data_IF_204967822282
#
_entry.id   IF_204967822282
#
_cell.length_a   1.000
_cell.length_b   1.000
_cell.length_c   1.000
_cell.angle_alpha   90.00
_cell.angle_beta   90.00
_cell.angle_gamma   90.00
#
_symmetry.space_group_name_H-M   'P 1'
#
loop_
_entity.id
_entity.type
_entity.pdbx_description
1 polymer ?
#
# COMPACT_ATOMS: atom_id res chain seq x y z
N UNK A 1 -28.34 -3.81 7.51
CA UNK A 1 -27.52 -2.97 6.38
C UNK A 1 -27.23 -1.39 6.61
N UNK A 2 -25.78 -1.00 6.91
CA UNK A 2 -25.15 0.04 6.53
C UNK A 2 -24.59 0.38 5.65
N UNK A 3 -23.81 1.91 5.14
CA UNK A 3 -24.11 2.31 3.84
C UNK A 3 -22.70 3.34 4.26
N UNK A 4 -22.12 2.81 3.91
CA UNK A 4 -20.49 3.65 3.90
C UNK A 4 -20.74 4.45 2.53
N UNK A 5 -20.27 5.38 2.11
CA UNK A 5 -20.08 6.80 0.94
C UNK A 5 -19.01 6.78 0.80
N UNK A 6 -18.12 6.47 0.26
CA UNK A 6 -17.01 6.97 -0.39
C UNK A 6 -16.71 7.02 -1.58
N UNK A 7 -17.58 7.68 -1.62
CA UNK A 7 -17.55 8.69 -3.46
C UNK A 7 -16.13 9.57 -3.45
N UNK A 8 -16.02 9.74 -4.36
CA UNK A 8 -14.48 10.84 -4.28
C UNK A 8 -13.34 10.75 -3.05
N UNK A 9 -12.90 9.72 -2.94
CA UNK A 9 -12.54 9.57 -1.43
C UNK A 9 -11.66 8.74 -1.86
N UNK A 10 -9.89 9.25 -1.75
CA UNK A 10 -8.74 8.68 -2.32
C UNK A 10 -8.52 7.47 -0.69
N UNK A 11 -7.82 6.84 -1.68
CA UNK A 11 -6.91 5.73 0.01
C UNK A 11 -6.11 6.74 0.29
N UNK A 12 -6.18 6.22 1.65
CA UNK A 12 -6.68 5.12 2.85
C UNK A 12 -8.04 5.24 3.29
N UNK A 13 -8.65 6.32 2.47
CA UNK A 13 -10.53 6.55 3.60
C UNK A 13 -11.26 5.63 3.54
N UNK A 14 -11.65 5.22 2.19
CA UNK A 14 -12.53 4.21 1.77
C UNK A 14 -12.39 2.52 2.88
N UNK A 15 -11.64 2.55 3.06
CA UNK A 15 -11.17 1.45 3.82
C UNK A 15 -11.41 1.75 5.64
N UNK A 16 -10.41 2.83 5.57
CA UNK A 16 -10.65 3.25 7.46
C UNK A 16 -12.49 3.78 7.96
N UNK A 17 -12.72 3.92 6.80
CA UNK A 17 -14.72 4.72 7.30
C UNK A 17 -15.12 3.05 7.16
N UNK A 18 -15.38 2.32 6.36
CA UNK A 18 -15.54 1.13 6.49
C UNK A 18 -15.29 0.02 7.41
N UNK A 19 -13.59 0.14 8.07
CA UNK A 19 -13.23 -0.67 9.15
C UNK A 19 -13.79 0.14 10.47
N UNK A 20 -13.83 1.20 10.46
CA UNK A 20 -14.59 1.85 11.79
C UNK A 20 -16.00 1.75 11.68
N UNK A 21 -16.98 1.06 10.63
CA UNK A 21 -18.08 1.40 10.71
C UNK A 21 -18.57 -0.31 11.12
N UNK A 22 -17.81 -1.40 10.74
CA UNK A 22 -17.43 -2.53 11.12
C UNK A 22 -17.04 -2.63 12.24
N UNK A 23 -16.26 -2.00 13.20
CA UNK A 23 -15.94 -2.33 14.38
C UNK A 23 -16.99 -0.89 15.41
N UNK A 24 -17.96 -0.27 15.07
CA UNK A 24 -19.13 0.38 15.29
C UNK A 24 -20.37 -0.70 15.58
N UNK A 25 -20.63 -1.15 14.19
CA UNK A 25 -21.50 -2.47 14.22
C UNK A 25 -21.14 -3.67 15.31
N UNK A 26 -19.76 -4.22 15.76
CA UNK A 26 -19.41 -5.12 16.17
C UNK A 26 -19.77 -4.58 17.70
N UNK A 27 -19.16 -3.42 18.73
CA UNK A 27 -19.80 -2.86 19.71
C UNK A 27 -20.68 -3.02 20.13
N UNK A 28 -22.00 -3.02 19.12
CA UNK A 28 -23.33 -2.15 19.09
C UNK A 28 -24.16 -3.97 19.03
N UNK A 29 -23.07 -5.08 19.27
CA UNK A 29 -23.81 -6.16 18.90
C UNK A 29 -24.48 -6.68 17.30
N UNK A 30 -24.60 -6.12 16.42
CA UNK A 30 -25.03 -6.04 15.64
C UNK A 30 -24.05 -6.37 13.98
N UNK A 31 -22.96 -6.89 14.80
CA UNK A 31 -21.72 -7.98 13.69
C UNK A 31 -22.45 -8.58 12.60
N UNK A 32 -23.66 -9.36 12.47
CA UNK A 32 -24.66 -10.09 11.75
C UNK A 32 -24.84 -9.06 10.52
N UNK A 33 -24.79 -8.03 10.71
CA UNK A 33 -25.26 -6.65 9.25
C UNK A 33 -24.46 -6.64 8.57
N UNK A 34 -24.90 -6.71 7.23
CA UNK A 34 -23.69 -6.46 6.25
C UNK A 34 -23.41 -4.67 6.03
N UNK A 35 -22.21 -4.50 5.64
CA UNK A 35 -21.57 -3.21 5.05
C UNK A 35 -22.06 -3.21 3.81
N UNK A 36 -22.56 -2.40 3.05
CA UNK A 36 -22.65 -1.12 1.62
C UNK A 36 -21.58 -0.39 1.19
N UNK A 37 -20.65 -0.95 0.61
CA UNK A 37 -19.55 0.53 0.48
C UNK A 37 -19.53 0.59 -0.90
N UNK A 38 -19.82 2.41 -1.10
CA UNK A 38 -20.15 2.96 -2.59
C UNK A 38 -18.17 3.50 -2.84
N UNK A 39 -18.02 3.60 -3.84
CA UNK A 39 -16.34 3.88 -4.46
C UNK A 39 -16.41 3.81 -5.41
N UNK A 40 -15.75 4.77 -6.26
CA UNK A 40 -15.13 5.16 -7.65
C UNK A 40 -14.26 5.07 -8.49
N UNK A 41 -13.03 3.95 -7.99
CA UNK A 41 -12.00 3.44 -8.44
C UNK A 41 -11.39 1.54 -8.17
N UNK A 42 -11.02 1.37 -9.04
CA UNK A 42 -10.76 -0.05 -8.76
C UNK A 42 -10.01 -0.42 -7.32
N UNK A 43 -8.83 0.34 -6.92
CA UNK A 43 -8.12 0.23 -5.89
C UNK A 43 -8.93 0.52 -4.67
N UNK A 44 -9.83 1.20 -4.48
CA UNK A 44 -10.60 1.15 -3.07
C UNK A 44 -11.71 -0.24 -2.98
N UNK A 45 -11.86 -0.53 -4.46
CA UNK A 45 -12.74 -2.27 -4.55
C UNK A 45 -11.59 -3.08 -3.95
N UNK A 46 -10.41 -3.63 -4.22
CA UNK A 46 -9.19 -4.42 -3.96
C UNK A 46 -9.02 -3.92 -2.47
N UNK A 47 -8.59 -2.55 -2.29
CA UNK A 47 -8.70 -2.60 -0.94
C UNK A 47 -9.48 -3.44 -0.15
N UNK A 48 -10.85 -2.98 -0.16
CA UNK A 48 -12.27 -3.34 0.72
C UNK A 48 -12.33 -4.57 0.78
N UNK A 49 -12.45 -5.37 -0.11
CA UNK A 49 -12.09 -7.13 -0.92
C UNK A 49 -10.80 -7.76 0.61
N UNK A 50 -9.77 -7.10 0.35
CA UNK A 50 -8.61 -7.22 1.73
C UNK A 50 -9.24 -7.13 2.45
N UNK A 51 -9.92 -6.22 3.07
CA UNK A 51 -10.32 -5.92 4.50
C UNK A 51 -11.07 -6.42 4.68
N UNK A 52 -11.86 -6.88 4.15
CA UNK A 52 -13.24 -8.27 4.00
C UNK A 52 -12.39 -9.36 4.43
N UNK A 53 -11.97 -10.15 3.99
CA UNK A 53 -11.28 -10.88 3.60
C UNK A 53 -10.28 -11.39 5.06
N UNK A 54 -9.41 -10.15 5.62
CA UNK A 54 -8.96 -10.42 6.90
C UNK A 54 -9.56 -10.06 8.35
N UNK A 55 -11.20 -10.15 7.72
CA UNK A 55 -11.99 -9.87 8.96
C UNK A 55 -12.95 -11.81 8.76
N UNK A 56 -12.45 -12.21 7.72
CA UNK A 56 -13.09 -13.74 7.09
C UNK A 56 -14.09 -13.61 6.71
N UNK A 57 -14.82 -12.24 6.57
CA UNK A 57 -16.13 -12.11 5.68
C UNK A 57 -16.41 -12.08 4.26
N UNK A 58 -17.26 -12.78 3.46
CA UNK A 58 -17.70 -12.46 2.24
C UNK A 58 -17.66 -11.05 1.99
N UNK A 59 -17.85 -11.08 0.00
CA UNK A 59 -17.67 -9.78 -0.15
C UNK A 59 -18.38 -9.79 -1.93
N UNK A 60 -19.54 -9.16 -1.86
CA UNK A 60 -19.97 -8.91 -3.19
C UNK A 60 -19.38 -7.67 -4.40
N UNK A 61 -19.28 -7.79 -5.28
CA UNK A 61 -18.90 -6.15 -5.79
C UNK A 61 -19.61 -6.44 -7.11
N UNK A 62 -20.65 -5.64 -7.07
CA UNK A 62 -21.36 -5.10 -8.63
C UNK A 62 -20.83 -3.45 -8.71
N UNK A 63 -20.53 -3.61 -10.45
CA UNK A 63 -20.40 -2.19 -11.18
C UNK A 63 -21.80 -2.05 -11.14
N UNK A 64 -21.91 -0.35 -11.01
CA UNK A 64 -23.32 0.15 -11.83
C UNK A 64 -22.88 0.15 -13.45
N UNK A 65 -24.20 0.22 -14.07
CA UNK A 65 -24.51 0.78 -15.29
C UNK A 65 -23.87 1.94 -16.21
N UNK A 66 -22.93 2.81 -15.18
CA UNK A 66 -22.44 3.98 -15.86
C UNK A 66 -21.06 3.60 -15.92
N UNK A 67 -20.69 2.16 -15.39
CA UNK A 67 -19.19 1.78 -15.37
C UNK A 67 -18.35 2.77 -14.41
N UNK A 68 -18.42 4.00 -13.56
CA UNK A 68 -17.33 4.88 -12.89
C UNK A 68 -17.83 4.41 -11.44
N UNK A 69 -18.95 3.66 -11.30
CA UNK A 69 -18.88 3.49 -9.58
C UNK A 69 -18.84 1.64 -9.14
N UNK A 70 -18.54 1.72 -8.02
CA UNK A 70 -18.63 0.69 -7.80
C UNK A 70 -19.47 0.14 -6.51
N UNK A 71 -20.14 -0.48 -6.05
CA UNK A 71 -20.78 -1.17 -4.66
C UNK A 71 -20.08 -2.76 -4.40
N UNK A 72 -19.69 -2.16 -3.19
CA UNK A 72 -18.80 -3.36 -2.67
C UNK A 72 -19.83 -3.81 -1.31
N UNK A 73 -20.09 -4.94 -1.04
CA UNK A 73 -21.04 -5.38 -0.14
C UNK A 73 -20.19 -6.32 0.92
N UNK A 74 -19.80 -5.98 2.09
CA UNK A 74 -18.96 -6.83 3.26
C UNK A 74 -20.16 -7.98 3.88
N UNK A 75 -20.61 -8.86 3.83
CA UNK A 75 -20.94 -9.51 4.43
C UNK A 75 -21.09 -9.36 6.37
N UNK A 76 -22.09 -9.83 6.85
CA UNK A 76 -22.05 -9.94 8.19
C UNK A 76 -21.50 -11.00 8.70
N UNK A 77 -20.44 -10.64 10.32
CA UNK A 77 -19.87 -11.81 10.96
C UNK A 77 -21.14 -12.72 11.82
N UNK A 78 -20.56 -13.75 11.80
CA UNK A 78 -21.64 -14.65 13.31
C UNK A 78 -21.17 -13.92 14.52
N UNK A 79 -21.93 -14.19 15.46
CA UNK A 79 -21.95 -13.69 16.64
C UNK A 79 -20.78 -14.56 17.49
N UNK A 80 -19.64 -14.04 17.82
CA UNK A 80 -18.77 -15.00 18.60
C UNK A 80 -17.54 -14.75 17.84
N UNK A 81 -17.71 -14.48 16.66
CA UNK A 81 -16.23 -14.73 15.57
C UNK A 81 -15.25 -12.83 15.93
N UNK A 82 -15.25 -12.84 17.57
CA UNK A 82 -14.66 -11.38 17.71
C UNK A 82 -12.89 -12.11 17.19
N UNK A 83 -12.08 -12.56 16.55
CA UNK A 83 -11.21 -12.95 16.34
C UNK A 83 -10.21 -11.08 16.21
N UNK A 84 -9.42 -10.99 17.21
CA UNK A 84 -8.42 -9.61 17.21
C UNK A 84 -8.40 -9.39 15.59
N UNK A 85 -8.84 -8.56 15.02
CA UNK A 85 -8.41 -8.02 13.30
C UNK A 85 -7.13 -8.93 13.52
N UNK A 86 -6.53 -9.58 12.69
CA UNK A 86 -5.12 -9.79 12.58
C UNK A 86 -4.43 -8.70 11.94
N UNK A 87 -3.82 -7.85 12.03
CA UNK A 87 -3.23 -6.98 11.69
C UNK A 87 -3.53 -7.15 10.01
N UNK A 88 -4.09 -5.90 9.46
CA UNK A 88 -4.77 -6.14 7.72
C UNK A 88 -3.03 -5.60 7.01
N UNK A 89 -2.68 -6.54 6.90
CA UNK A 89 -1.43 -7.04 6.06
C UNK A 89 -2.22 -6.78 4.45
N UNK A 90 -1.74 -5.31 3.59
CA UNK A 90 -1.90 -5.65 2.56
C UNK A 90 -1.14 -6.00 1.86
N UNK A 91 -1.68 -7.15 1.50
CA UNK A 91 -0.97 -8.22 0.81
C UNK A 91 -0.61 -7.73 -0.73
N UNK A 92 -0.39 -7.45 -1.56
CA UNK A 92 -0.35 -7.59 -2.91
C UNK A 92 0.26 -8.96 -3.03
N UNK A 93 -0.82 -9.96 -3.76
CA UNK A 93 -0.64 -10.81 -3.95
C UNK A 93 0.32 -11.51 -5.17
N UNK A 94 1.47 -11.22 -4.17
CA UNK A 94 2.61 -12.19 -4.84
C UNK A 94 3.10 -12.43 -4.04
N UNK A 95 3.07 -14.22 -4.26
CA UNK A 95 3.40 -15.64 -3.12
C UNK A 95 5.14 -14.87 -2.85
N UNK A 96 4.99 -14.03 -1.90
CA UNK A 96 6.32 -13.86 -1.61
C UNK A 96 6.60 -14.77 -0.47
N UNK A 97 7.63 -16.33 -0.51
CA UNK A 97 8.00 -17.26 0.57
C UNK A 97 8.14 -15.95 1.79
N UNK A 98 7.36 -16.51 3.30
CA UNK A 98 7.35 -15.37 4.57
C UNK A 98 9.29 -15.48 4.76
N UNK A 99 9.57 -14.25 4.31
CA UNK A 99 10.91 -13.87 4.71
C UNK A 99 10.87 -13.50 6.15
N UNK A 100 11.56 -13.99 6.69
CA UNK A 100 11.75 -13.37 8.06
C UNK A 100 12.39 -12.61 8.03
N UNK A 101 11.60 -11.61 9.15
CA UNK A 101 11.56 -10.51 9.61
C UNK A 101 12.70 -9.89 9.62
N UNK A 102 14.10 -9.45 8.65
CA UNK A 102 15.34 -8.86 8.97
C UNK A 102 15.20 -7.96 9.72
N UNK A 103 15.64 -7.43 10.25
CA UNK A 103 16.19 -6.50 11.49
C UNK A 103 16.99 -5.72 10.46
N UNK A 104 16.41 -4.66 10.11
CA UNK A 104 17.11 -3.68 9.02
C UNK A 104 16.60 -2.66 8.75
N UNK A 105 16.92 -1.55 8.54
CA UNK A 105 16.43 -0.08 8.69
C UNK A 105 15.50 0.01 7.18
N UNK A 106 14.11 0.50 7.66
CA UNK A 106 13.29 1.27 7.02
C UNK A 106 13.95 2.28 6.31
N UNK A 107 13.76 2.68 4.24
CA UNK A 107 14.35 3.75 3.84
C UNK A 107 12.21 4.61 3.09
N UNK A 108 12.47 5.73 3.06
CA UNK A 108 11.34 5.88 2.75
C UNK A 108 11.82 7.51 1.84
N UNK A 109 11.28 6.91 0.18
CA UNK A 109 11.92 8.00 -0.54
C UNK A 109 10.49 8.38 -1.38
N UNK A 110 10.54 10.19 -0.96
CA UNK A 110 9.84 10.54 -1.22
C UNK A 110 10.05 11.53 -2.68
N UNK A 111 11.02 11.36 -3.33
CA UNK A 111 11.52 12.30 -4.18
C UNK A 111 12.30 11.22 -5.58
N UNK A 112 12.51 11.73 -6.63
CA UNK A 112 13.21 11.20 -7.46
C UNK A 112 14.76 12.18 -7.46
N UNK A 113 15.01 12.76 -6.92
CA UNK A 113 15.94 13.91 -6.53
C UNK A 113 16.55 13.89 -4.85
N UNK A 114 17.44 14.07 -4.43
CA UNK A 114 17.96 13.83 -3.08
C UNK A 114 18.29 15.24 -2.77
N UNK A 115 17.34 15.56 -1.46
CA UNK A 115 17.58 17.15 -0.65
C UNK A 115 16.73 18.02 -1.93
N UNK A 116 16.59 19.25 -1.16
CA UNK A 116 16.06 20.12 -2.10
C UNK A 116 16.54 21.80 -2.30
N UNK A 117 17.49 21.31 -3.36
CA UNK A 117 18.05 22.43 -3.99
C UNK A 117 18.06 21.69 -5.44
N UNK A 118 19.22 22.10 -6.25
CA UNK A 118 19.03 22.04 -7.55
C UNK A 118 18.71 20.27 -7.88
N UNK A 119 17.77 20.33 -8.90
CA UNK A 119 17.21 19.42 -9.64
C UNK A 119 18.42 18.11 -10.15
N UNK A 120 19.27 19.17 -10.85
CA UNK A 120 20.56 17.92 -11.24
C UNK A 120 21.65 17.10 -10.59
N UNK A 121 22.15 17.97 -9.36
CA UNK A 121 22.85 17.65 -8.21
C UNK A 121 21.78 16.56 -8.03
N UNK A 122 20.92 17.01 -7.32
CA UNK A 122 19.75 16.44 -6.65
C UNK A 122 19.60 14.68 -7.23
N UNK A 123 19.45 14.72 -8.62
CA UNK A 123 19.36 13.24 -9.39
C UNK A 123 20.64 12.47 -9.21
N UNK A 124 21.93 13.18 -9.24
CA UNK A 124 23.16 12.46 -9.17
C UNK A 124 23.20 12.11 -7.88
N UNK A 125 23.01 12.77 -7.06
CA UNK A 125 23.42 12.37 -5.53
C UNK A 125 21.80 10.79 -5.20
N UNK A 126 20.95 11.02 -5.82
CA UNK A 126 19.71 10.32 -5.41
C UNK A 126 20.38 8.67 -6.23
N UNK A 127 21.19 9.20 -7.57
CA UNK A 127 21.56 7.72 -8.47
C UNK A 127 22.90 7.47 -7.19
N UNK A 128 23.63 8.56 -7.00
CA UNK A 128 24.79 7.79 -5.70
C UNK A 128 24.69 6.94 -4.40
N UNK A 129 23.83 7.37 -4.44
CA UNK A 129 22.48 6.56 -2.72
C UNK A 129 22.29 5.44 -3.08
N UNK A 130 21.41 5.68 -4.37
CA UNK A 130 20.73 3.68 -4.77
C UNK A 130 22.23 2.88 -4.88
N UNK A 131 22.90 3.49 -5.79
CA UNK A 131 24.20 2.24 -5.89
C UNK A 131 24.97 2.19 -4.63
N UNK A 132 24.97 3.00 -3.55
CA UNK A 132 25.58 2.91 -2.34
C UNK A 132 25.10 1.82 -1.32
N UNK A 133 23.47 1.96 -1.07
CA UNK A 133 22.63 1.10 -0.45
C UNK A 133 22.94 -0.42 -1.59
N UNK A 134 22.71 -0.77 -2.68
CA UNK A 134 22.96 -1.93 -3.26
C UNK A 134 24.07 -2.78 -3.50
N UNK A 135 25.06 -1.82 -2.80
CA UNK A 135 26.85 -2.24 -2.32
C UNK A 135 26.95 -2.02 -0.99
N UNK A 136 26.19 -1.74 -0.12
CA UNK A 136 26.51 -1.49 1.46
C UNK A 136 26.50 -3.54 1.81
N UNK A 137 27.19 -3.85 2.73
CA UNK A 137 27.62 -4.89 3.29
C UNK A 137 26.02 -4.92 4.21
N UNK A 138 25.48 -4.79 4.73
CA UNK A 138 23.98 -4.52 4.96
C UNK A 138 22.97 -3.02 4.40
N UNK A 139 22.23 -4.18 3.17
CA UNK A 139 21.29 -3.19 2.66
C UNK A 139 19.77 -3.15 3.28
N UNK A 140 19.21 -1.71 3.09
CA UNK A 140 18.14 -1.55 3.76
C UNK A 140 17.25 -2.62 3.88
N UNK A 141 16.37 -3.19 4.66
CA UNK A 141 15.43 -4.49 4.76
C UNK A 141 14.02 -3.79 3.92
N UNK A 142 13.93 -2.48 4.08
CA UNK A 142 12.82 -2.44 3.14
C UNK A 142 12.89 -0.49 2.39
N UNK A 143 12.37 -0.68 1.50
CA UNK A 143 12.13 1.00 0.66
C UNK A 143 11.11 1.23 0.27
N UNK A 144 10.14 2.05 0.65
CA UNK A 144 8.67 2.40 0.21
C UNK A 144 9.38 3.98 -0.79
N UNK A 145 8.98 3.74 -1.61
CA UNK A 145 8.76 4.91 -2.82
C UNK A 145 7.15 5.19 -2.97
N UNK A 146 7.45 7.05 -3.04
CA UNK A 146 6.12 7.51 -3.19
C UNK A 146 6.51 9.16 -3.81
N UNK A 147 4.73 9.68 -3.32
CA UNK A 147 5.59 10.89 -4.95
C UNK A 147 6.47 10.69 -5.71
N UNK A 148 6.94 11.84 -6.02
CA UNK A 148 8.50 11.66 -7.23
C UNK A 148 9.46 10.37 -6.96
N UNK A 149 9.64 10.21 -6.20
CA UNK A 149 10.08 8.37 -5.54
C UNK A 149 9.25 7.71 -6.62
N UNK A 150 8.50 7.54 -6.74
CA UNK A 150 8.05 6.26 -7.90
C UNK A 150 8.53 6.05 -8.50
N UNK A 151 8.82 7.29 -9.28
CA UNK A 151 9.17 7.01 -11.05
C UNK A 151 10.72 6.61 -10.33
N UNK A 152 11.44 5.99 -9.61
CA UNK A 152 12.94 5.28 -9.42
C UNK A 152 12.21 4.19 -9.63
N UNK A 153 11.42 3.26 -9.35
CA UNK A 153 10.91 1.77 -9.55
C UNK A 153 10.46 1.54 -10.94
N UNK A 154 10.04 2.46 -11.70
CA UNK A 154 9.55 2.43 -13.37
C UNK A 154 10.90 2.33 -14.63
N UNK A 155 10.17 1.96 -15.51
CA UNK A 155 11.16 1.73 -17.23
C UNK A 155 11.79 3.14 -17.55
N UNK A 156 12.68 3.45 -17.45
CA UNK A 156 13.95 4.03 -17.70
C UNK A 156 14.20 5.34 -16.71
N UNK A 157 14.01 5.22 -15.19
CA UNK A 157 14.41 5.32 -14.00
C UNK A 157 16.48 4.87 -14.70
N UNK A 158 17.05 5.80 -14.43
CA UNK A 158 18.26 5.85 -14.40
C UNK A 158 18.95 4.80 -12.77
N UNK A 159 18.63 4.49 -11.49
CA UNK A 159 18.83 4.16 -10.77
C UNK A 159 17.71 2.93 -10.25
N UNK A 160 17.55 2.29 -11.51
CA UNK A 160 16.78 0.77 -11.66
C UNK A 160 17.10 0.02 -11.87
N UNK A 161 18.57 -0.10 -12.02
CA UNK A 161 19.26 -1.48 -11.67
C UNK A 161 19.98 -1.80 -10.29
N UNK A 162 20.00 -0.40 -9.59
CA UNK A 162 20.83 -0.64 -8.35
C UNK A 162 19.12 -0.71 -7.71
N UNK A 163 18.30 -0.61 -8.03
CA UNK A 163 16.93 -0.89 -7.00
C UNK A 163 17.16 -2.55 -7.23
N UNK A 164 16.95 -3.37 -8.48
CA UNK A 164 16.66 -4.55 -8.50
C UNK A 164 18.06 -5.37 -7.81
N UNK A 165 18.85 -4.92 -7.79
CA UNK A 165 19.98 -5.53 -7.10
C UNK A 165 19.76 -4.75 -5.51
N UNK A 166 19.19 -4.47 -4.82
CA UNK A 166 18.85 -4.18 -4.00
C UNK A 166 17.70 -5.21 -3.34
N UNK A 167 16.56 -5.57 -4.23
CA UNK A 167 15.64 -6.56 -4.39
C UNK A 167 16.09 -8.00 -4.14
N UNK A 168 17.12 -8.45 -4.81
CA UNK A 168 17.85 -9.55 -4.98
C UNK A 168 18.76 -10.16 -4.01
N UNK A 169 18.93 -9.15 -3.50
CA UNK A 169 19.77 -8.86 -1.94
C UNK A 169 18.60 -8.81 -0.50
N UNK A 170 17.72 -9.20 -0.74
CA UNK A 170 16.02 -8.96 -0.23
C UNK A 170 15.87 -8.28 0.58
N UNK A 171 16.20 -7.07 0.41
CA UNK A 171 15.16 -5.31 0.28
C UNK A 171 13.80 -5.73 -0.16
N UNK A 172 12.76 -5.68 0.67
CA UNK A 172 11.37 -5.17 0.10
C UNK A 172 11.00 -4.15 -0.30
N UNK A 173 10.77 -3.65 -1.72
CA UNK A 173 10.89 -2.74 -2.17
C UNK A 173 8.89 -2.44 -2.89
N UNK A 174 9.07 -1.34 -2.23
CA UNK A 174 7.26 -0.98 -2.47
C UNK A 174 7.26 0.28 -3.23
N UNK A 175 6.36 0.43 -4.21
CA UNK A 175 5.97 1.57 -4.18
C UNK A 175 4.41 2.16 -4.18
N UNK A 176 4.28 3.04 -3.97
CA UNK A 176 2.74 3.79 -3.60
C UNK A 176 1.69 3.94 -4.89
N UNK A 177 0.41 2.65 -5.49
CA UNK A 177 0.08 2.87 -5.70
C UNK A 177 -0.78 3.83 -6.20
N UNK A 178 -1.29 4.40 -5.36
CA UNK A 178 -1.79 5.96 -6.08
C UNK A 178 -0.91 6.95 -6.87
N UNK A 179 0.49 7.00 -6.50
CA UNK A 179 1.30 7.83 -6.70
C UNK A 179 1.39 7.32 -8.65
N UNK A 180 1.40 5.97 -8.53
CA UNK A 180 2.13 5.37 -9.87
C UNK A 180 0.70 5.37 -10.90
N UNK A 181 -0.65 5.72 -10.03
CA UNK A 181 -1.77 6.08 -11.10
C UNK A 181 -1.92 7.46 -11.22
N UNK A 182 -1.23 8.29 -9.95
CA UNK A 182 -1.47 9.79 -10.46
C UNK A 182 -0.08 10.39 -11.63
N UNK A 183 0.79 9.50 -11.68
CA UNK A 183 1.34 9.60 -12.66
C UNK A 183 1.49 9.51 -13.75
N UNK A 184 0.43 8.06 -14.25
CA UNK A 184 -0.02 6.73 -15.71
C UNK A 184 1.16 6.34 -15.16
N UNK A 185 1.77 5.66 -14.50
CA UNK A 185 3.27 5.13 -15.04
C UNK A 185 3.19 3.62 -14.53
N UNK A 186 1.85 3.10 -13.90
CA UNK A 186 1.64 1.95 -13.38
C UNK A 186 1.92 0.98 -13.95
N UNK A 187 2.13 0.90 -15.00
CA UNK A 187 2.34 -0.42 -16.11
C UNK A 187 3.78 -0.44 -16.56
N UNK A 188 4.68 0.59 -16.45
CA UNK A 188 6.24 0.88 -16.35
C UNK A 188 6.61 0.24 -15.06
N UNK A 189 5.92 -0.19 -13.72
CA UNK A 189 6.48 -0.40 -12.67
C UNK A 189 7.36 -1.92 -12.78
N UNK A 190 8.70 -1.89 -12.83
CA UNK A 190 9.86 -2.30 -13.20
C UNK A 190 10.39 -3.24 -12.01
N UNK A 191 10.11 -3.01 -10.59
CA UNK A 191 10.66 -3.43 -9.67
C UNK A 191 9.79 -3.48 -8.35
N UNK A 192 9.36 -4.52 -7.73
CA UNK A 192 9.19 -4.36 -6.46
C UNK A 192 7.63 -4.40 -6.85
N UNK A 193 6.54 -4.42 -5.60
CA UNK A 193 5.53 -4.28 -5.86
C UNK A 193 4.78 -3.13 -5.13
N UNK A 194 3.31 -3.01 -5.65
CA UNK A 194 2.37 -1.53 -5.56
C UNK A 194 1.90 -2.06 -4.08
N UNK A 195 2.24 -0.88 -3.03
CA UNK A 195 1.66 -0.88 -1.97
C UNK A 195 0.40 0.47 -1.65
N UNK A 196 -0.38 0.45 -0.42
CA UNK A 196 -1.01 1.37 -0.48
C UNK A 196 -0.25 2.57 0.80
N UNK A 197 -0.68 3.62 0.65
CA UNK A 197 -0.81 4.99 1.67
C UNK A 197 -0.87 4.60 3.00
N UNK A 198 -2.28 3.79 3.14
CA UNK A 198 -2.65 2.92 4.68
C UNK A 198 -1.56 1.53 5.32
N UNK A 199 -0.80 0.82 4.13
CA UNK A 199 0.60 0.11 4.62
C UNK A 199 2.08 0.87 4.49
N UNK A 200 1.89 1.96 4.14
CA UNK A 200 2.89 3.19 4.50
C UNK A 200 3.12 3.87 5.51
N UNK A 201 1.30 4.11 5.98
CA UNK A 201 1.46 5.00 7.76
C UNK A 201 1.40 3.90 8.80
N UNK A 202 1.80 2.18 8.40
CA UNK A 202 1.82 1.56 9.45
C UNK A 202 3.41 0.92 9.42
N UNK A 203 4.07 1.02 7.91
CA UNK A 203 5.51 1.29 8.13
C UNK A 203 6.06 2.34 8.86
N UNK A 204 5.69 3.41 8.26
CA UNK A 204 6.24 4.64 9.52
C UNK A 204 5.83 4.71 10.72
N UNK A 205 5.07 3.88 11.17
CA UNK A 205 4.41 4.17 12.66
C UNK A 205 5.30 2.47 13.37
N UNK A 206 5.79 1.88 12.48
CA UNK A 206 6.66 0.89 12.86
C UNK A 206 7.60 1.11 13.77
N UNK A 207 8.42 0.02 15.08
CA UNK A 207 9.00 0.22 15.94
C UNK A 207 10.45 0.42 15.64
N UNK A 208 11.17 0.23 14.52
CA UNK A 208 12.46 0.03 13.70
C UNK A 208 12.49 1.33 13.45
N UNK A 209 11.97 2.32 12.96
CA UNK A 209 12.02 3.48 12.65
C UNK A 209 12.60 3.47 11.49
N UNK A 210 11.91 5.33 10.24
CA UNK A 210 12.33 5.52 8.59
C UNK A 210 13.06 6.36 8.86
N UNK A 211 13.99 6.31 7.83
CA UNK A 211 14.85 7.39 7.19
C UNK A 211 14.20 8.07 6.45
N UNK A 212 13.74 9.24 6.28
CA UNK A 212 13.28 9.61 5.20
C UNK A 212 14.07 10.13 4.13
N UNK A 213 14.23 9.91 2.87
CA UNK A 213 14.80 10.96 1.72
C UNK A 213 13.81 11.64 0.86
#
# INVERSE_FOLDING_TARGET
>A
MSVVDALGKTGPQPVIMTSKELDALAAAGRSAEAVEVLVDNMVAVENLKRLAGSRKRGVEIAQEESGARWRVVIAGGEPGDETPAEPFEPSCDILLPAVAQVAGKVIAVGSEFMGRGDQELGSILMKGLMYAFANADTPPAKMVFFNGGARLTCEGSVSLEDIRQLEERGCEILTCGTCLDFFGIKEKLAVGGVTNLYAISEIFLAPEGVVSL
#
